data_IF_517156359658
#
_entry.id   IF_517156359658
#
_cell.length_a   1.000
_cell.length_b   1.000
_cell.length_c   1.000
_cell.angle_alpha   90.00
_cell.angle_beta   90.00
_cell.angle_gamma   90.00
#
_symmetry.space_group_name_H-M   'P 1'
#
loop_
_entity.id
_entity.type
_entity.pdbx_description
1 polymer ?
#
# COMPACT_ATOMS: atom_id res chain seq x y z
N UNK A 1 28.54 25.70 -26.63
CA UNK A 1 28.34 25.53 -25.49
C UNK A 1 27.56 27.15 -25.07
N UNK A 2 26.51 27.62 -25.26
CA UNK A 2 25.81 28.98 -24.46
C UNK A 2 26.92 29.65 -23.18
N UNK A 3 27.61 30.45 -23.94
CA UNK A 3 27.93 31.40 -22.79
C UNK A 3 27.78 32.46 -21.67
N UNK A 4 26.74 33.00 -22.42
CA UNK A 4 25.97 34.34 -22.06
C UNK A 4 24.63 33.69 -22.74
N UNK A 5 23.38 34.19 -22.15
CA UNK A 5 22.21 34.31 -22.41
C UNK A 5 21.74 36.03 -21.76
N UNK A 6 21.63 37.01 -22.74
CA UNK A 6 20.66 38.08 -22.22
C UNK A 6 19.65 38.46 -23.13
N UNK A 7 18.40 38.55 -22.32
CA UNK A 7 17.04 39.48 -22.65
C UNK A 7 17.04 40.32 -22.93
N UNK A 8 16.63 41.20 -24.29
CA UNK A 8 16.70 42.54 -23.94
C UNK A 8 14.94 42.93 -24.66
N UNK A 9 14.38 43.82 -24.12
CA UNK A 9 13.19 44.54 -24.61
C UNK A 9 12.97 45.79 -25.31
N UNK A 10 13.23 45.76 -26.70
CA UNK A 10 12.92 46.43 -27.54
C UNK A 10 12.16 47.42 -27.40
N UNK A 11 10.80 46.89 -27.70
CA UNK A 11 9.37 47.50 -27.27
C UNK A 11 8.18 46.40 -26.84
N UNK A 12 7.45 46.99 -26.18
CA UNK A 12 6.13 46.48 -25.88
C UNK A 12 5.36 44.99 -26.73
N UNK A 13 5.95 44.99 -28.25
CA UNK A 13 5.49 43.85 -29.10
C UNK A 13 6.63 43.26 -29.07
N UNK A 14 7.82 43.50 -29.08
CA UNK A 14 9.31 42.99 -29.76
C UNK A 14 10.05 42.74 -28.59
N UNK A 15 10.67 41.55 -28.42
CA UNK A 15 11.52 41.26 -27.54
C UNK A 15 12.65 40.79 -28.38
N UNK A 16 13.80 40.67 -27.66
CA UNK A 16 15.02 39.95 -28.36
C UNK A 16 15.40 39.04 -26.89
N UNK A 17 16.28 37.95 -27.83
CA UNK A 17 17.21 36.98 -26.58
C UNK A 17 18.49 37.03 -27.39
N UNK A 18 19.35 37.53 -26.81
CA UNK A 18 21.01 37.52 -27.43
C UNK A 18 21.52 36.11 -26.71
N UNK A 19 22.04 35.70 -27.36
CA UNK A 19 23.03 34.06 -27.31
C UNK A 19 24.13 34.35 -27.47
N UNK A 20 24.66 33.99 -26.78
CA UNK A 20 26.81 33.85 -27.10
C UNK A 20 26.88 32.02 -27.17
N UNK A 21 27.23 31.63 -27.94
CA UNK A 21 28.30 30.62 -27.95
C UNK A 21 29.35 30.65 -27.79
N UNK A 22 30.27 29.55 -26.88
CA UNK A 22 31.69 29.19 -27.03
C UNK A 22 32.52 29.41 -28.09
N UNK A 23 32.10 29.58 -29.35
CA UNK A 23 32.49 29.80 -30.65
C UNK A 23 33.04 31.20 -30.53
N UNK A 24 32.42 32.28 -29.74
CA UNK A 24 32.36 33.65 -30.16
C UNK A 24 31.59 34.36 -30.85
N UNK A 25 30.36 33.40 -31.62
CA UNK A 25 29.41 33.85 -32.10
C UNK A 25 28.19 33.99 -31.86
N UNK A 26 27.73 35.36 -31.70
CA UNK A 26 26.29 35.84 -31.01
C UNK A 26 25.08 35.87 -32.36
N UNK A 27 24.11 34.85 -31.31
CA UNK A 27 23.31 34.80 -32.31
C UNK A 27 21.77 35.42 -31.58
N UNK A 28 20.93 36.70 -32.64
CA UNK A 28 19.97 37.57 -31.65
C UNK A 28 18.81 36.58 -32.52
N UNK A 29 18.07 36.50 -31.55
CA UNK A 29 16.61 35.82 -31.46
C UNK A 29 15.23 36.73 -31.34
N UNK A 30 14.35 36.85 -32.60
CA UNK A 30 13.12 37.38 -32.12
C UNK A 30 12.01 36.54 -31.11
N UNK A 31 11.87 36.50 -30.45
CA UNK A 31 11.06 36.04 -29.40
C UNK A 31 9.26 36.37 -29.80
N UNK A 32 8.79 35.08 -30.50
CA UNK A 32 7.39 35.22 -30.84
C UNK A 32 6.31 36.01 -30.16
N UNK A 33 5.24 36.69 -30.31
CA UNK A 33 4.25 37.03 -29.52
C UNK A 33 3.57 36.24 -28.76
N UNK A 34 3.45 34.72 -29.10
CA UNK A 34 2.72 33.69 -27.71
C UNK A 34 3.68 33.32 -26.85
N UNK A 35 5.17 33.89 -26.54
CA UNK A 35 5.96 33.66 -25.38
C UNK A 35 6.38 35.11 -24.88
N UNK A 36 5.74 36.46 -25.63
CA UNK A 36 6.05 37.70 -24.99
C UNK A 36 5.06 38.11 -24.48
N UNK A 37 3.66 37.80 -24.49
CA UNK A 37 2.88 38.11 -23.76
C UNK A 37 2.42 36.94 -22.94
N UNK A 38 2.17 37.61 -21.45
CA UNK A 38 1.73 36.20 -20.28
C UNK A 38 0.37 35.97 -20.83
N UNK A 39 -0.15 34.79 -20.81
CA UNK A 39 -1.65 34.50 -20.40
C UNK A 39 -1.97 35.16 -19.38
N UNK A 40 -3.08 35.60 -19.21
CA UNK A 40 -3.68 36.26 -17.95
C UNK A 40 -4.13 35.05 -16.63
N UNK A 41 -3.60 35.10 -15.82
CA UNK A 41 -3.43 34.37 -14.72
C UNK A 41 -2.36 33.33 -14.16
N UNK A 42 -1.72 33.14 -15.60
CA UNK A 42 -0.42 32.66 -15.57
C UNK A 42 0.43 31.94 -14.21
N UNK A 43 1.18 33.11 -13.86
CA UNK A 43 1.82 33.12 -12.56
C UNK A 43 1.26 32.83 -11.46
N UNK A 44 -0.02 32.58 -11.31
CA UNK A 44 -0.66 32.54 -10.47
C UNK A 44 -1.29 30.96 -10.23
N UNK A 45 -1.58 30.49 -11.69
CA UNK A 45 -1.60 28.96 -11.79
C UNK A 45 -0.82 28.51 -11.59
N UNK A 46 0.69 28.68 -12.64
CA UNK A 46 1.87 27.75 -11.65
C UNK A 46 2.17 27.86 -10.32
N UNK A 47 1.73 29.31 -9.44
CA UNK A 47 2.41 28.79 -8.49
C UNK A 47 1.37 28.16 -7.76
N UNK A 48 0.01 27.93 -8.19
CA UNK A 48 -1.28 27.17 -7.69
C UNK A 48 -0.40 25.34 -6.93
N UNK A 49 0.04 25.67 -8.86
CA UNK A 49 0.29 24.54 -9.22
C UNK A 49 1.62 23.72 -7.99
N UNK A 50 2.54 24.46 -7.73
CA UNK A 50 3.84 23.74 -7.54
C UNK A 50 3.02 23.96 -5.81
N UNK A 51 2.53 24.67 -5.15
CA UNK A 51 2.03 24.59 -3.91
C UNK A 51 1.05 22.93 -3.38
N UNK A 52 0.42 22.94 -4.39
CA UNK A 52 -0.20 22.06 -4.45
C UNK A 52 1.09 20.38 -4.62
N UNK A 53 1.66 20.37 -5.62
CA UNK A 53 2.76 19.67 -5.74
C UNK A 53 3.38 19.11 -4.33
N UNK A 54 3.75 19.95 -3.94
CA UNK A 54 4.28 20.19 -2.54
C UNK A 54 3.81 19.52 -1.20
N UNK A 55 2.60 19.88 -1.28
CA UNK A 55 1.69 19.40 -0.49
C UNK A 55 1.59 17.67 -0.42
N UNK A 56 1.36 17.59 -1.84
CA UNK A 56 1.04 16.36 -2.32
C UNK A 56 2.43 15.09 -2.15
N UNK A 57 3.44 15.87 -2.01
CA UNK A 57 5.02 15.16 -1.63
C UNK A 57 4.58 14.99 -0.60
N UNK A 58 4.35 15.86 0.71
CA UNK A 58 4.43 15.82 1.94
C UNK A 58 3.27 14.54 2.57
N UNK A 59 2.28 14.80 1.94
CA UNK A 59 0.86 13.60 2.08
C UNK A 59 1.85 12.29 2.03
N UNK A 60 2.22 11.67 0.70
CA UNK A 60 2.75 11.05 0.13
C UNK A 60 3.95 10.01 0.99
N UNK A 61 4.52 10.91 1.52
CA UNK A 61 5.85 11.00 2.83
C UNK A 61 5.35 10.49 4.08
N UNK A 62 4.35 11.28 4.48
CA UNK A 62 3.31 10.76 5.63
C UNK A 62 2.47 9.74 6.06
N UNK A 63 1.92 9.10 4.22
CA UNK A 63 1.45 8.01 4.31
C UNK A 63 2.27 6.88 3.80
N UNK A 64 3.66 7.20 3.63
CA UNK A 64 4.73 6.00 3.62
C UNK A 64 5.17 5.71 5.31
N UNK A 65 4.71 7.00 6.05
CA UNK A 65 5.31 6.54 7.51
C UNK A 65 4.67 5.76 8.70
N UNK A 66 3.06 6.13 7.80
CA UNK A 66 2.03 5.46 9.04
C UNK A 66 1.74 3.80 8.00
N UNK A 67 2.01 4.16 6.99
CA UNK A 67 2.18 2.84 7.07
C UNK A 67 3.28 1.73 6.98
N UNK A 68 4.57 1.99 7.24
CA UNK A 68 5.54 1.59 7.80
C UNK A 68 5.32 1.25 8.90
N UNK A 69 4.65 2.11 9.85
CA UNK A 69 4.33 1.63 11.06
C UNK A 69 3.28 0.49 11.34
N UNK A 70 2.43 0.53 10.51
CA UNK A 70 1.04 -0.26 10.77
C UNK A 70 1.86 -1.22 10.43
N UNK A 71 2.64 -1.69 9.46
CA UNK A 71 3.28 -3.29 9.19
C UNK A 71 3.98 -3.56 10.10
N UNK A 72 5.11 -2.61 10.66
CA UNK A 72 5.85 -3.37 11.86
C UNK A 72 4.91 -4.13 13.20
N UNK A 73 3.63 -2.50 13.32
CA UNK A 73 2.46 -3.37 14.73
C UNK A 73 1.43 -4.48 13.79
N UNK A 74 1.89 -4.93 12.31
CA UNK A 74 1.23 -5.96 12.35
C UNK A 74 1.92 -7.21 12.31
N UNK A 75 3.35 -7.14 12.13
CA UNK A 75 4.34 -7.86 11.95
C UNK A 75 4.71 -8.45 13.95
N UNK A 76 4.64 -7.43 14.84
CA UNK A 76 4.34 -7.50 16.02
C UNK A 76 3.35 -8.61 16.45
N UNK A 77 2.56 -8.33 16.04
CA UNK A 77 1.20 -8.66 16.53
C UNK A 77 0.88 -10.05 15.96
N UNK A 78 1.29 -10.67 14.79
CA UNK A 78 1.42 -12.10 14.11
C UNK A 78 2.21 -12.97 15.05
N UNK A 79 3.47 -12.27 15.17
CA UNK A 79 4.48 -12.80 15.89
C UNK A 79 3.90 -13.19 17.35
N UNK A 80 3.43 -12.05 18.24
CA UNK A 80 2.98 -12.75 19.45
C UNK A 80 1.66 -13.59 19.56
N UNK A 81 0.83 -13.65 18.17
CA UNK A 81 -0.05 -14.80 17.61
C UNK A 81 0.36 -16.02 17.63
N UNK A 82 1.55 -16.39 17.32
CA UNK A 82 2.00 -17.42 16.94
C UNK A 82 3.43 -17.82 17.77
N UNK A 83 3.62 -16.92 19.00
CA UNK A 83 4.23 -17.27 20.17
C UNK A 83 3.11 -18.11 21.34
N UNK A 84 1.51 -17.09 21.13
CA UNK A 84 0.62 -17.34 21.96
C UNK A 84 0.25 -18.55 21.39
N UNK A 85 -0.16 -18.92 20.20
CA UNK A 85 -0.66 -20.20 19.89
C UNK A 85 0.91 -21.41 20.19
N UNK A 86 1.97 -20.73 20.05
CA UNK A 86 2.74 -21.83 20.37
C UNK A 86 2.88 -22.14 22.47
N UNK A 87 2.16 -21.47 22.83
CA UNK A 87 2.45 -21.29 24.15
C UNK A 87 0.98 -22.06 25.20
N UNK A 88 -0.38 -22.07 24.05
CA UNK A 88 -1.18 -23.02 24.10
C UNK A 88 -0.36 -24.25 23.90
N UNK A 89 0.07 -24.97 24.93
CA UNK A 89 1.11 -25.96 25.29
C UNK A 89 0.21 -27.25 24.86
N UNK A 90 1.67 -28.41 23.77
CA UNK A 90 1.03 -29.67 23.22
C UNK A 90 -0.15 -29.97 24.24
N UNK A 91 -0.48 -29.84 25.66
CA UNK A 91 -1.43 -30.79 26.14
C UNK A 91 -2.90 -29.80 26.17
N UNK A 92 -2.86 -28.85 25.86
CA UNK A 92 -3.85 -27.91 25.58
C UNK A 92 -4.92 -27.96 24.08
N UNK A 93 -3.65 -28.37 22.64
CA UNK A 93 -4.24 -29.04 22.00
C UNK A 93 -4.37 -30.81 21.58
N UNK A 94 -3.61 -31.29 22.63
CA UNK A 94 -3.83 -32.76 23.14
C UNK A 94 -5.31 -33.15 23.34
N UNK A 95 -6.20 -32.01 24.72
CA UNK A 95 -7.61 -32.12 24.84
C UNK A 95 -8.13 -31.29 23.89
N UNK A 96 -8.33 -30.68 23.06
CA UNK A 96 -9.06 -30.02 22.18
C UNK A 96 -9.16 -31.43 20.76
N UNK A 97 -8.22 -31.92 20.82
CA UNK A 97 -8.24 -32.70 19.89
C UNK A 97 -8.97 -33.83 19.91
N UNK A 98 -8.96 -34.26 21.46
CA UNK A 98 -9.38 -35.63 21.95
C UNK A 98 -11.25 -35.20 22.03
N UNK A 99 -11.40 -33.63 22.69
CA UNK A 99 -12.91 -33.62 22.76
C UNK A 99 -13.32 -33.30 21.18
N UNK A 100 -12.82 -32.98 20.33
CA UNK A 100 -13.10 -33.11 18.78
C UNK A 100 -13.63 -34.35 18.48
N UNK A 101 -12.47 -35.29 18.80
CA UNK A 101 -12.66 -36.93 18.35
C UNK A 101 -13.53 -37.67 18.80
N UNK A 102 -13.83 -37.38 20.49
CA UNK A 102 -15.07 -37.71 21.37
C UNK A 102 -16.65 -37.02 20.42
N UNK A 103 -16.82 -36.01 20.19
CA UNK A 103 -17.86 -35.80 19.21
C UNK A 103 -17.92 -36.01 18.09
N UNK A 104 -17.24 -36.09 17.70
CA UNK A 104 -17.05 -36.94 15.91
C UNK A 104 -17.64 -38.17 15.89
N UNK A 105 -17.21 -39.27 17.32
CA UNK A 105 -17.57 -40.18 17.46
C UNK A 105 -19.74 -40.35 17.85
N UNK A 106 -19.46 -39.51 18.39
CA UNK A 106 -20.70 -39.31 18.92
C UNK A 106 -22.02 -38.98 18.02
N UNK A 107 -21.43 -38.40 16.69
CA UNK A 107 -22.07 -37.64 15.64
C UNK A 107 -21.97 -39.37 14.51
N UNK A 108 -21.17 -39.81 14.40
CA UNK A 108 -20.74 -41.11 13.83
C UNK A 108 -22.14 -41.74 14.63
N UNK A 109 -22.44 -42.05 15.98
CA UNK A 109 -23.48 -42.76 16.44
C UNK A 109 -24.51 -42.62 16.20
N UNK A 110 -24.67 -41.34 16.12
CA UNK A 110 -26.31 -40.62 15.74
C UNK A 110 -26.75 -40.89 14.46
N UNK A 111 -25.81 -40.42 13.54
CA UNK A 111 -26.15 -40.98 11.84
C UNK A 111 -26.18 -42.58 11.93
N UNK A 112 -24.93 -43.35 12.23
CA UNK A 112 -25.70 -44.77 12.22
C UNK A 112 -26.75 -45.27 12.71
N UNK A 113 -26.94 -44.90 13.98
CA UNK A 113 -29.03 -45.23 14.48
C UNK A 113 -29.61 -44.86 13.39
N UNK A 114 -29.75 -43.32 12.85
CA UNK A 114 -30.34 -42.74 12.10
C UNK A 114 -30.84 -43.60 11.08
N UNK A 115 -29.70 -44.23 10.09
CA UNK A 115 -29.40 -45.20 8.98
C UNK A 115 -30.16 -45.95 9.45
N UNK A 116 -30.40 -46.99 10.70
CA UNK A 116 -30.78 -48.00 10.63
C UNK A 116 -29.81 -48.80 10.82
N UNK A 117 -28.23 -48.68 10.94
CA UNK A 117 -27.33 -49.69 10.38
C UNK A 117 -26.71 -50.37 11.97
N UNK A 118 -27.48 -49.63 12.78
CA UNK A 118 -27.08 -50.30 14.41
C UNK A 118 -28.33 -49.66 15.51
N UNK A 119 -28.63 -51.22 16.16
CA UNK A 119 -29.91 -51.27 16.90
C UNK A 119 -29.08 -50.32 18.27
N UNK A 120 -29.70 -49.83 18.97
CA UNK A 120 -30.18 -49.11 20.55
C UNK A 120 -29.28 -50.40 21.27
N UNK A 121 -29.85 -51.56 21.29
CA UNK A 121 -29.22 -52.73 22.21
C UNK A 121 -28.16 -52.90 21.86
N UNK A 122 -27.10 -52.70 20.75
CA UNK A 122 -25.91 -53.52 20.99
C UNK A 122 -24.97 -52.54 21.86
N UNK A 123 -25.20 -51.10 21.79
CA UNK A 123 -24.16 -50.07 22.32
C UNK A 123 -23.59 -50.76 23.84
N UNK A 124 -23.97 -51.76 24.42
CA UNK A 124 -23.74 -51.87 25.86
C UNK A 124 -22.21 -53.38 25.76
N UNK A 125 -22.52 -53.60 24.49
CA UNK A 125 -21.11 -54.65 24.00
C UNK A 125 -19.86 -54.22 23.75
N UNK A 126 -20.07 -53.23 23.21
CA UNK A 126 -18.69 -52.16 22.65
C UNK A 126 -17.27 -52.07 23.74
N UNK A 127 -17.52 -51.70 24.93
CA UNK A 127 -17.14 -50.84 26.03
C UNK A 127 -16.43 -52.34 26.51
N UNK A 128 -16.28 -53.35 26.50
CA UNK A 128 -15.80 -54.68 27.24
C UNK A 128 -14.12 -54.78 26.20
N UNK A 129 -13.55 -54.31 25.63
CA UNK A 129 -12.62 -54.68 24.72
C UNK A 129 -11.87 -53.37 24.29
N UNK A 130 -10.35 -53.20 24.75
CA UNK A 130 -9.33 -52.22 24.93
C UNK A 130 -9.78 -51.45 25.70
#
# INVERSE_FOLDING_TARGET
MITCIRPWNFSAKQQFIAIADYYGTLHILEIPWTLSHPSSNEVSSISYYFEREVKHLEYVEQRKKIREQEKKEMEQETEKKKVRKYQKGKEQLDAELKMDYESYLDLEKTVLINLGMIRVSDTRSFMEVV
#
